data_IF_065385651023
#
_entry.id   IF_065385651023
#
_cell.length_a   1.000
_cell.length_b   1.000
_cell.length_c   1.000
_cell.angle_alpha   90.00
_cell.angle_beta   90.00
_cell.angle_gamma   90.00
#
_symmetry.space_group_name_H-M   'P 1'
#
loop_
_entity.id
_entity.type
_entity.pdbx_description
1 polymer ?
#
# COMPACT_ATOMS: atom_id res chain seq x y z
N UNK A 1 0.10 13.58 -1.06
CA UNK A 1 0.20 12.63 -2.46
C UNK A 1 -1.24 12.35 -2.55
N UNK A 2 -2.12 12.41 -3.67
CA UNK A 2 -3.25 11.00 -4.04
C UNK A 2 -3.08 10.45 -5.10
N UNK A 3 -2.86 9.22 -4.78
CA UNK A 3 -3.31 8.30 -5.68
C UNK A 3 -4.65 7.88 -6.06
N UNK A 4 -5.11 7.68 -7.29
CA UNK A 4 -6.51 7.51 -8.24
C UNK A 4 -6.40 5.54 -7.92
N UNK A 5 -7.09 5.00 -7.43
CA UNK A 5 -7.22 4.03 -7.37
C UNK A 5 -8.88 3.94 -7.74
N UNK A 6 -8.97 2.89 -8.31
CA UNK A 6 -10.04 2.04 -8.48
C UNK A 6 -10.33 0.95 -7.30
N UNK A 7 -11.62 0.57 -7.37
CA UNK A 7 -11.91 -0.08 -5.98
C UNK A 7 -11.19 -1.62 -5.53
N UNK A 8 -11.03 -2.07 -7.02
CA UNK A 8 -10.32 -3.21 -6.75
C UNK A 8 -8.59 -3.19 -7.23
N UNK A 9 -8.12 -1.98 -7.48
CA UNK A 9 -7.00 -1.51 -7.00
C UNK A 9 -6.67 -1.23 -5.77
N UNK A 10 -7.50 -0.98 -4.97
CA UNK A 10 -7.31 -0.44 -3.46
C UNK A 10 -7.53 -1.71 -2.80
N UNK A 11 -8.83 -2.63 -3.23
CA UNK A 11 -8.40 -4.21 -2.19
C UNK A 11 -7.53 -4.59 -2.52
N UNK A 12 -6.69 -4.73 -3.92
CA UNK A 12 -5.50 -5.77 -4.20
C UNK A 12 -4.44 -5.29 -3.45
N UNK A 13 -4.34 -3.73 -3.34
CA UNK A 13 -3.03 -3.26 -2.77
C UNK A 13 -3.39 -3.47 -1.07
N UNK A 14 -4.16 -3.43 -0.82
CA UNK A 14 -4.78 -3.71 1.05
C UNK A 14 -4.46 -5.39 1.35
N UNK A 15 -5.00 -6.02 0.29
CA UNK A 15 -4.76 -7.81 0.48
C UNK A 15 -3.18 -7.96 0.38
N UNK A 16 -2.41 -7.63 -0.98
CA UNK A 16 -1.02 -7.32 -0.49
C UNK A 16 -0.38 -7.02 0.46
N UNK A 17 -0.29 -5.75 1.15
CA UNK A 17 0.22 -4.89 2.11
C UNK A 17 -0.11 -5.69 3.62
N UNK A 18 -1.14 -6.74 3.41
CA UNK A 18 -1.69 -7.24 4.81
C UNK A 18 -1.19 -8.63 4.39
N UNK A 19 -0.79 -9.08 3.38
CA UNK A 19 -0.04 -10.47 3.59
C UNK A 19 1.66 -10.01 3.82
N UNK A 20 2.06 -9.37 3.10
CA UNK A 20 3.61 -8.53 3.39
C UNK A 20 3.64 -8.31 4.98
N UNK A 21 2.88 -7.58 5.80
CA UNK A 21 2.97 -7.16 6.82
C UNK A 21 3.04 -8.34 8.03
N UNK A 22 1.89 -9.54 7.49
CA UNK A 22 2.02 -10.60 8.49
C UNK A 22 3.01 -11.85 7.92
N UNK A 23 3.59 -11.50 7.15
CA UNK A 23 4.94 -12.35 6.59
C UNK A 23 6.38 -11.56 7.03
N UNK A 24 6.44 -10.77 7.57
CA UNK A 24 7.39 -10.11 7.82
C UNK A 24 8.38 -10.09 9.26
N UNK A 25 9.32 -10.77 8.91
CA UNK A 25 9.99 -10.66 10.23
C UNK A 25 11.06 -9.18 10.42
N UNK A 26 10.56 -8.30 11.20
CA UNK A 26 11.29 -7.15 11.48
C UNK A 26 12.46 -7.38 11.92
N UNK A 27 13.75 -7.40 12.01
CA UNK A 27 14.60 -7.48 13.27
C UNK A 27 14.77 -6.41 13.71
N UNK A 28 15.87 -5.47 12.64
CA UNK A 28 15.89 -3.64 12.55
C UNK A 28 15.05 -2.93 13.10
N UNK A 29 15.68 -1.87 13.71
CA UNK A 29 14.81 -1.03 13.97
C UNK A 29 14.24 0.03 12.88
N UNK A 30 14.92 -0.12 11.40
CA UNK A 30 14.52 0.66 10.51
C UNK A 30 13.46 0.11 9.75
N UNK A 31 13.43 -1.51 10.12
CA UNK A 31 12.12 -2.20 9.14
C UNK A 31 10.78 -2.01 10.28
N UNK A 32 10.98 -1.99 11.76
CA UNK A 32 9.84 -1.96 11.93
C UNK A 32 9.45 -0.65 12.55
N UNK A 33 10.32 0.77 12.15
CA UNK A 33 9.62 1.80 11.60
C UNK A 33 8.44 1.72 10.48
N UNK A 34 9.42 1.45 9.38
CA UNK A 34 8.83 1.04 7.91
C UNK A 34 7.31 -0.04 8.28
N UNK A 35 7.43 -0.74 8.93
CA UNK A 35 6.11 -1.78 9.02
C UNK A 35 5.51 -0.92 10.34
N UNK A 36 5.59 -0.52 10.90
CA UNK A 36 4.42 0.71 11.76
C UNK A 36 4.05 1.72 10.51
N UNK A 37 4.68 2.17 9.99
CA UNK A 37 4.09 3.47 9.04
C UNK A 37 3.08 2.58 7.82
N UNK A 38 3.63 1.47 7.38
CA UNK A 38 2.65 0.86 6.67
C UNK A 38 1.58 0.01 6.99
N UNK A 39 1.65 -0.08 8.40
CA UNK A 39 0.60 -0.99 8.85
C UNK A 39 -0.62 -0.22 8.94
N UNK A 40 -0.04 1.43 9.22
CA UNK A 40 -0.80 2.63 9.53
C UNK A 40 -1.71 2.96 8.26
N UNK A 41 -0.81 3.12 6.90
CA UNK A 41 -1.43 2.58 5.65
C UNK A 41 -2.55 2.07 5.83
N UNK A 42 -2.59 0.82 5.66
CA UNK A 42 -3.19 -0.58 5.49
C UNK A 42 -4.65 -0.26 6.74
N UNK A 43 -3.95 0.39 7.69
CA UNK A 43 -5.87 0.60 8.81
C UNK A 43 -6.30 1.64 8.20
N UNK A 44 -5.41 2.64 7.36
CA UNK A 44 -6.60 3.67 6.71
C UNK A 44 -7.13 3.25 5.46
N UNK A 45 -6.39 2.26 4.75
CA UNK A 45 -7.31 1.74 3.53
C UNK A 45 -8.44 1.01 4.10
N UNK A 46 -8.67 -0.05 5.11
CA UNK A 46 -9.14 -0.87 6.03
C UNK A 46 -11.00 0.27 6.07
N UNK A 47 -10.23 1.36 7.14
CA UNK A 47 -11.34 2.29 7.26
C UNK A 47 -11.89 2.50 6.22
N UNK A 48 -11.45 3.07 4.94
CA UNK A 48 -11.41 3.52 3.90
C UNK A 48 -12.99 3.04 2.94
N UNK A 49 -12.35 1.25 2.86
CA UNK A 49 -13.01 -0.03 2.42
C UNK A 49 -14.32 -0.02 3.20
N UNK A 50 -14.34 0.57 4.45
CA UNK A 50 -15.39 0.19 5.64
C UNK A 50 -16.39 0.76 4.94
N UNK A 51 -16.14 2.29 5.50
CA UNK A 51 -16.78 3.96 5.48
C UNK A 51 -17.68 3.30 3.57
N UNK A 52 -16.91 3.22 2.25
CA UNK A 52 -17.39 2.81 1.01
C UNK A 52 -18.22 1.75 0.77
N UNK A 53 -18.42 0.73 1.78
CA UNK A 53 -19.47 -0.22 2.04
C UNK A 53 -20.72 -0.02 2.11
N UNK A 54 -21.01 1.41 3.14
CA UNK A 54 -21.98 1.77 3.68
C UNK A 54 -22.41 3.23 3.14
N UNK A 55 -21.30 3.88 2.24
CA UNK A 55 -22.01 5.23 1.74
C UNK A 55 -21.07 4.76 0.01
N UNK A 56 -22.26 5.59 -0.93
CA UNK A 56 -22.25 5.39 -2.05
C UNK A 56 -21.47 6.48 -2.66
N UNK A 57 -20.84 7.73 -2.08
CA UNK A 57 -20.22 8.71 -2.07
C UNK A 57 -18.84 8.87 -1.48
N UNK A 58 -17.96 8.72 -2.60
CA UNK A 58 -16.51 8.88 -2.38
C UNK A 58 -15.26 7.90 -3.07
N UNK A 59 -14.14 8.70 -3.92
CA UNK A 59 -13.70 8.09 -4.50
C UNK A 59 -12.65 6.62 -3.58
N UNK A 60 -11.89 5.70 -4.55
CA UNK A 60 -11.61 4.91 -3.95
C UNK A 60 -9.25 5.03 -4.26
N UNK A 61 -9.44 6.84 -4.23
CA UNK A 61 -7.83 6.78 -4.32
C UNK A 61 -7.56 6.77 -3.11
N UNK A 62 -6.07 6.95 -2.52
CA UNK A 62 -5.15 6.48 -1.66
C UNK A 62 -4.68 7.75 -1.18
N UNK A 63 -4.79 8.58 -0.08
CA UNK A 63 -4.30 10.17 0.21
C UNK A 63 -3.26 9.96 1.45
N UNK A 64 -1.88 9.93 0.59
CA UNK A 64 -0.42 9.26 1.49
C UNK A 64 -0.10 11.28 1.89
N UNK A 65 0.59 11.09 3.24
CA UNK A 65 1.46 12.53 3.64
C UNK A 65 2.70 11.91 2.78
N UNK A 66 3.72 12.68 2.91
CA UNK A 66 5.21 12.26 2.10
C UNK A 66 6.33 11.14 2.73
N UNK A 67 5.69 11.16 4.48
CA UNK A 67 6.73 9.93 5.00
C UNK A 67 6.00 8.93 4.56
N UNK A 68 4.55 8.67 4.59
CA UNK A 68 3.92 7.54 4.28
C UNK A 68 3.82 6.97 3.07
N UNK A 69 3.98 8.18 1.63
CA UNK A 69 4.40 7.50 0.13
C UNK A 69 5.84 7.28 0.45
N UNK A 70 6.76 8.14 0.83
CA UNK A 70 8.03 7.20 1.03
C UNK A 70 8.29 5.65 1.56
N UNK A 71 7.70 5.55 2.62
CA UNK A 71 8.21 4.57 3.50
C UNK A 71 7.01 3.40 2.37
N UNK A 72 6.06 3.83 1.90
CA UNK A 72 5.39 2.87 1.02
C UNK A 72 5.69 2.28 -0.10
N UNK A 73 6.75 3.03 -1.06
CA UNK A 73 7.79 3.05 -1.83
C UNK A 73 8.67 1.83 -1.44
N UNK A 74 9.61 2.66 -0.34
CA UNK A 74 10.67 1.58 0.46
C UNK A 74 10.16 0.02 0.60
N UNK A 75 8.82 -0.02 1.15
CA UNK A 75 8.06 -1.49 1.45
C UNK A 75 7.70 -2.33 0.24
N UNK A 76 7.56 -1.38 -0.48
CA UNK A 76 7.16 -2.18 -1.78
C UNK A 76 8.28 -3.07 -2.71
N UNK A 77 9.14 -1.82 -2.79
CA UNK A 77 10.44 -2.08 -3.59
C UNK A 77 11.02 -3.14 -3.35
N UNK A 78 11.17 -3.50 -1.62
CA UNK A 78 11.88 -4.70 -1.17
C UNK A 78 11.23 -5.84 -1.02
N UNK A 79 10.09 -5.96 -0.94
CA UNK A 79 9.18 -7.23 -0.85
C UNK A 79 8.65 -7.48 -2.30
N UNK A 80 8.55 -6.62 -2.82
CA UNK A 80 6.74 -7.28 -4.12
C UNK A 80 7.19 -8.18 -4.84
N UNK A 81 8.47 -8.31 -4.94
CA UNK A 81 9.03 -9.54 -6.11
C UNK A 81 8.93 -11.02 -5.24
N UNK A 82 9.03 -11.08 -3.94
CA UNK A 82 8.36 -12.23 -3.38
C UNK A 82 6.45 -12.96 -3.48
N UNK A 83 6.19 -11.87 -3.90
CA UNK A 83 4.67 -11.75 -4.21
C UNK A 83 4.03 -12.43 -6.04
N UNK A 84 5.10 -12.03 -6.43
CA UNK A 84 4.69 -12.05 -7.79
C UNK A 84 3.55 -13.02 -8.55
N UNK A 85 4.44 -14.34 -8.13
CA UNK A 85 3.84 -15.21 -8.70
C UNK A 85 2.32 -15.91 -8.29
N UNK A 86 2.23 -15.30 -6.86
CA UNK A 86 0.62 -15.52 -6.18
C UNK A 86 -0.30 -14.56 -6.24
N UNK A 87 0.57 -13.43 -6.64
CA UNK A 87 -0.45 -11.88 -6.71
C UNK A 87 -0.60 -10.93 -7.49
N UNK A 88 -0.26 -11.49 -8.49
CA UNK A 88 0.25 -10.66 -9.97
C UNK A 88 -0.43 -9.84 -10.27
N UNK A 89 -1.94 -9.58 -9.70
CA UNK A 89 -2.76 -8.47 -10.19
C UNK A 89 -2.23 -7.53 -9.22
N UNK A 90 -2.54 -7.68 -8.26
CA UNK A 90 -1.59 -6.38 -6.70
C UNK A 90 -0.22 -6.34 -7.03
N UNK A 91 0.81 -7.06 -7.49
CA UNK A 91 1.95 -6.67 -7.62
C UNK A 91 1.98 -5.96 -8.90
N UNK A 92 1.04 -5.98 -9.99
CA UNK A 92 1.12 -4.83 -11.25
C UNK A 92 0.29 -3.24 -10.37
N UNK A 93 -0.81 -3.43 -9.78
CA UNK A 93 -1.14 -2.49 -9.07
C UNK A 93 -0.18 -2.00 -8.25
N UNK A 94 0.54 -2.48 -7.41
CA UNK A 94 1.72 -1.82 -6.47
C UNK A 94 2.83 -1.28 -7.58
N UNK A 95 3.06 -2.02 -8.44
CA UNK A 95 4.04 -1.63 -9.77
C UNK A 95 3.84 0.20 -9.88
N UNK A 96 2.53 0.16 -10.46
CA UNK A 96 2.12 1.44 -10.42
C UNK A 96 2.30 3.02 -9.69
N UNK A 97 1.69 2.24 -8.73
CA UNK A 97 2.32 2.72 -7.56
C UNK A 97 3.35 3.52 -6.78
N UNK A 98 4.16 2.72 -6.89
CA UNK A 98 6.04 2.76 -6.46
C UNK A 98 5.81 3.88 -7.75
N UNK A 99 5.82 3.50 -9.28
CA UNK A 99 5.98 4.61 -10.12
C UNK A 99 5.32 5.96 -10.20
N UNK A 100 3.86 5.84 -9.74
CA UNK A 100 3.62 7.07 -9.30
C UNK A 100 4.45 7.78 -8.09
N UNK A 101 4.91 7.06 -7.36
CA UNK A 101 5.74 7.90 -5.69
C UNK A 101 6.69 8.24 -6.63
N UNK A 102 7.77 7.39 -7.61
CA UNK A 102 9.17 7.90 -7.69
C UNK A 102 8.55 8.76 -8.65
N UNK A 103 7.97 9.01 -9.42
CA UNK A 103 7.90 10.30 -10.28
C UNK A 103 7.72 11.92 -9.45
N UNK A 104 6.88 11.67 -8.21
CA UNK A 104 6.74 12.81 -7.55
C UNK A 104 8.15 13.23 -6.85
N UNK A 105 8.78 12.41 -6.05
CA UNK A 105 9.69 12.54 -5.40
C UNK A 105 11.38 12.37 -6.12
N UNK A 106 11.10 12.16 -7.06
CA UNK A 106 12.41 11.83 -7.99
C UNK A 106 13.06 13.42 -8.41
#
# INVERSE_FOLDING_TARGET
MKIKLTKNQLEGIHNLIKVMLRDAECEEMADKLLYEIVDGISDKITKKLKKLQYQSEGGYGLNLTSIEAKALFCWLTNQIHFYDEAYQYESIVATGIIGEIDQEYA
#
